data_IF_142156582311
#
_entry.id   IF_142156582311
#
_cell.length_a   1.000
_cell.length_b   1.000
_cell.length_c   1.000
_cell.angle_alpha   90.00
_cell.angle_beta   90.00
_cell.angle_gamma   90.00
#
_symmetry.space_group_name_H-M   'P 1'
#
loop_
_entity.id
_entity.type
_entity.pdbx_description
1 polymer ?
#
# COMPACT_ATOMS: atom_id res chain seq x y z
N UNK A 1 11.83 8.88 0.98
CA UNK A 1 11.36 8.65 2.48
C UNK A 1 9.97 9.69 2.82
N UNK A 2 9.20 9.22 3.64
CA UNK A 2 8.10 9.78 3.59
C UNK A 2 8.20 10.98 4.50
N UNK A 3 7.39 11.98 4.60
CA UNK A 3 7.70 13.73 5.93
C UNK A 3 7.08 13.19 6.76
N UNK A 4 6.60 11.61 7.33
CA UNK A 4 6.10 11.83 8.24
C UNK A 4 6.62 11.61 10.17
N UNK A 5 7.96 11.80 9.92
CA UNK A 5 9.01 11.64 11.58
C UNK A 5 8.28 10.57 11.97
N UNK A 6 8.23 9.57 11.26
CA UNK A 6 8.37 8.21 12.00
C UNK A 6 9.59 7.02 11.75
N UNK A 7 9.42 6.17 12.97
CA UNK A 7 10.71 5.21 12.58
C UNK A 7 9.74 3.82 12.74
N UNK A 8 10.90 2.82 11.80
CA UNK A 8 10.24 1.01 12.06
C UNK A 8 10.01 1.01 13.34
N UNK A 9 10.33 1.38 14.30
CA UNK A 9 10.38 1.43 16.23
C UNK A 9 9.36 1.88 16.17
N UNK A 10 8.81 2.91 16.05
CA UNK A 10 7.38 3.86 15.88
C UNK A 10 6.38 3.26 15.52
N UNK A 11 6.48 2.91 14.92
CA UNK A 11 5.76 1.63 13.89
C UNK A 11 5.06 0.82 14.69
N UNK A 12 6.46 -0.16 14.69
CA UNK A 12 6.28 -1.65 15.94
C UNK A 12 5.11 -1.26 17.21
N UNK A 13 5.75 -0.12 18.04
CA UNK A 13 4.84 0.32 19.19
C UNK A 13 4.21 0.63 19.07
N UNK A 14 3.78 1.40 17.50
CA UNK A 14 1.96 1.46 17.46
C UNK A 14 1.24 0.24 17.91
N UNK A 15 1.79 -0.57 16.92
CA UNK A 15 0.59 -1.78 16.70
C UNK A 15 0.94 -2.54 17.72
N UNK A 16 2.15 -2.70 18.54
CA UNK A 16 2.00 -3.44 19.87
C UNK A 16 1.05 -2.99 20.65
N UNK A 17 0.71 -1.61 21.24
CA UNK A 17 -0.33 -0.51 21.60
C UNK A 17 -1.30 -0.99 21.33
N UNK A 18 -1.75 -0.95 20.02
CA UNK A 18 -3.23 -1.26 19.39
C UNK A 18 -3.74 -2.60 19.90
N UNK A 19 -2.68 -3.83 19.36
CA UNK A 19 -2.99 -5.01 19.63
C UNK A 19 -2.94 -5.44 21.40
N UNK A 20 -2.66 -4.59 22.34
CA UNK A 20 -2.74 -4.39 23.64
C UNK A 20 -4.52 -4.59 23.85
N UNK A 21 -5.06 -3.44 23.41
CA UNK A 21 -6.41 -2.83 23.39
C UNK A 21 -7.16 -3.91 22.05
N UNK A 22 -6.79 -4.98 21.92
CA UNK A 22 -7.73 -5.70 21.21
C UNK A 22 -8.45 -4.82 19.64
N UNK A 23 -7.22 -3.46 19.26
CA UNK A 23 -7.66 -2.91 18.26
C UNK A 23 -6.82 -3.88 16.49
N UNK A 24 -7.58 -3.75 15.62
CA UNK A 24 -7.07 -4.41 14.68
C UNK A 24 -6.26 -3.79 13.42
N UNK A 25 -5.56 -3.17 13.48
CA UNK A 25 -4.42 -1.84 12.43
C UNK A 25 -4.41 -2.61 11.24
N UNK A 26 -4.77 -1.59 10.41
CA UNK A 26 -4.45 -2.16 8.96
C UNK A 26 -3.23 -1.20 8.26
N UNK A 27 -2.19 -2.02 7.83
CA UNK A 27 -1.06 -1.41 7.08
C UNK A 27 -1.48 -1.06 5.73
N UNK A 28 -0.57 0.17 5.39
CA UNK A 28 -0.81 1.04 4.32
C UNK A 28 0.51 1.51 3.36
N UNK A 29 0.56 1.08 2.78
CA UNK A 29 2.19 1.11 1.89
C UNK A 29 1.35 1.42 0.32
N UNK A 30 2.81 2.44 0.25
CA UNK A 30 2.81 3.35 -0.84
C UNK A 30 4.57 3.30 -1.88
N UNK A 31 4.33 2.89 -3.07
CA UNK A 31 5.78 2.44 -3.95
C UNK A 31 5.55 3.74 -4.58
N UNK A 32 7.02 4.44 -4.82
CA UNK A 32 7.11 5.25 -6.04
C UNK A 32 6.55 6.77 -5.74
N UNK A 33 6.68 6.81 -4.15
CA UNK A 33 6.90 8.42 -3.74
C UNK A 33 8.19 9.08 -3.83
N UNK A 34 8.16 10.47 -4.19
CA UNK A 34 9.40 10.83 -4.59
C UNK A 34 10.22 10.75 -3.49
N UNK A 35 11.37 10.28 -4.05
CA UNK A 35 12.47 9.56 -2.75
C UNK A 35 12.69 8.50 -2.51
N UNK A 36 11.84 7.92 -3.21
CA UNK A 36 11.80 6.35 -2.82
C UNK A 36 12.48 5.61 -4.06
N UNK A 37 13.14 4.21 -3.51
CA UNK A 37 14.19 3.40 -4.49
C UNK A 37 13.70 2.05 -4.09
N UNK A 38 13.87 0.98 -5.24
CA UNK A 38 13.73 -0.52 -4.98
C UNK A 38 14.41 -1.04 -4.00
N UNK A 39 15.29 -0.31 -3.19
CA UNK A 39 15.91 -1.22 -2.29
C UNK A 39 15.34 -0.18 -0.54
N UNK A 40 15.03 0.83 -0.49
CA UNK A 40 14.08 1.25 0.50
C UNK A 40 12.04 0.34 0.62
N UNK A 41 12.15 0.57 -0.64
CA UNK A 41 10.60 -0.45 -1.02
C UNK A 41 11.03 -1.87 -0.29
N UNK A 42 11.79 -2.44 -0.32
CA UNK A 42 12.45 -4.29 0.00
C UNK A 42 12.38 -3.79 0.97
N UNK A 43 13.05 -2.72 2.14
CA UNK A 43 13.31 -2.44 3.31
C UNK A 43 12.13 -2.51 4.04
N UNK A 44 10.61 -1.80 3.40
CA UNK A 44 9.60 -1.02 3.81
C UNK A 44 8.89 -2.76 3.78
N UNK A 45 9.11 -3.58 3.01
CA UNK A 45 8.21 -4.61 2.74
C UNK A 45 8.87 -6.13 3.46
N UNK A 46 10.05 -5.87 3.43
CA UNK A 46 10.48 -6.80 4.95
C UNK A 46 9.76 -6.39 6.87
N UNK A 47 9.76 -5.09 6.71
CA UNK A 47 9.07 -4.72 7.90
C UNK A 47 7.45 -4.96 8.04
N UNK A 48 6.79 -4.93 6.54
CA UNK A 48 5.09 -5.33 6.53
C UNK A 48 5.73 -6.66 6.80
N UNK A 49 6.30 -7.84 6.10
CA UNK A 49 6.41 -9.51 6.98
C UNK A 49 6.46 -9.94 8.13
N UNK A 50 6.91 -8.66 8.36
CA UNK A 50 7.48 -8.95 9.91
C UNK A 50 6.57 -8.56 10.86
N UNK A 51 5.20 -7.42 10.50
CA UNK A 51 4.80 -6.80 11.68
C UNK A 51 3.45 -7.83 11.20
N UNK A 52 3.17 -8.67 9.73
CA UNK A 52 2.01 -10.17 9.82
C UNK A 52 2.11 -11.20 10.30
N UNK A 53 3.99 -11.52 10.05
CA UNK A 53 4.07 -12.73 11.11
C UNK A 53 3.86 -12.84 12.59
N UNK A 54 4.28 -11.59 13.05
CA UNK A 54 3.90 -10.94 14.42
C UNK A 54 2.14 -10.94 14.89
N UNK A 55 1.47 -11.07 13.99
CA UNK A 55 -0.07 -10.83 14.02
C UNK A 55 -0.25 -9.26 14.84
N UNK A 56 0.63 -8.15 14.16
CA UNK A 56 0.69 -7.09 14.76
C UNK A 56 -0.40 -6.05 13.84
N UNK A 57 -0.44 -6.50 12.76
CA UNK A 57 -1.64 -6.22 11.62
C UNK A 57 -2.73 -7.19 11.21
N UNK A 58 -3.75 -6.87 11.15
CA UNK A 58 -4.99 -7.54 10.80
C UNK A 58 -4.92 -7.55 9.11
N UNK A 59 -4.90 -6.55 8.34
CA UNK A 59 -4.80 -6.54 6.99
C UNK A 59 -3.60 -5.70 6.66
N UNK A 60 -3.20 -5.81 4.97
CA UNK A 60 -2.09 -4.64 4.84
C UNK A 60 -2.79 -4.17 3.04
N UNK A 61 -2.27 -3.18 3.02
CA UNK A 61 -2.45 -2.68 1.63
C UNK A 61 -1.36 -2.19 0.95
N UNK A 62 -0.96 -2.03 -0.58
CA UNK A 62 0.11 -1.57 -1.08
C UNK A 62 -0.50 -0.66 -2.35
N UNK A 63 -0.10 0.50 -2.64
CA UNK A 63 -0.87 1.34 -3.49
C UNK A 63 0.37 1.43 -4.57
N UNK A 64 0.12 2.47 -5.79
CA UNK A 64 1.66 3.38 -6.73
C UNK A 64 0.68 4.60 -5.74
N UNK A 65 2.05 5.52 -5.47
CA UNK A 65 2.02 6.86 -6.01
C UNK A 65 1.18 7.18 -6.69
N UNK A 66 0.44 8.33 -6.96
CA UNK A 66 -0.67 9.17 -7.76
C UNK A 66 0.17 10.80 -7.88
N UNK A 67 0.80 11.50 -8.61
CA UNK A 67 1.14 12.93 -8.40
C UNK A 67 -0.28 13.55 -8.82
N UNK A 68 -1.51 13.90 -7.73
CA UNK A 68 -2.34 14.18 -7.92
C UNK A 68 -2.36 15.78 -8.23
N UNK A 69 -3.33 16.22 -9.27
CA UNK A 69 -3.75 17.46 -9.90
C UNK A 69 -3.93 18.48 -8.72
N UNK A 70 -3.13 19.58 -8.82
CA UNK A 70 -3.41 20.10 -7.80
C UNK A 70 -2.37 20.32 -6.33
N UNK A 71 -1.64 19.30 -6.83
CA UNK A 71 -0.40 19.24 -5.63
C UNK A 71 0.40 19.20 -5.84
N UNK A 72 1.41 19.95 -5.27
CA UNK A 72 3.04 20.15 -5.19
C UNK A 72 3.91 18.95 -6.18
N UNK A 73 3.41 18.11 -6.28
CA UNK A 73 4.24 16.97 -7.02
C UNK A 73 3.81 17.11 -8.87
N UNK A 74 2.30 17.22 -8.56
CA UNK A 74 1.97 17.32 -10.03
C UNK A 74 2.10 18.93 -10.72
N UNK A 75 2.25 19.63 -9.96
CA UNK A 75 2.85 20.92 -10.30
C UNK A 75 4.26 21.11 -10.57
N UNK A 76 4.94 20.18 -10.25
CA UNK A 76 6.77 20.58 -10.57
C UNK A 76 7.23 19.00 -10.50
N UNK A 77 6.50 18.19 -11.21
CA UNK A 77 6.92 16.69 -11.57
C UNK A 77 8.94 16.76 -11.46
N UNK A 78 9.44 17.52 -12.63
CA UNK A 78 10.81 17.59 -12.35
C UNK A 78 11.41 17.56 -11.34
N UNK A 79 11.11 18.64 -10.60
CA UNK A 79 12.12 19.33 -9.26
C UNK A 79 11.67 17.78 -8.37
N UNK A 80 10.60 17.10 -8.58
CA UNK A 80 10.48 16.03 -7.60
C UNK A 80 11.04 14.74 -8.52
N UNK A 81 11.59 14.83 -9.73
CA UNK A 81 11.66 13.31 -10.37
C UNK A 81 11.08 12.27 -10.96
N UNK A 82 9.93 12.86 -10.85
CA UNK A 82 8.57 12.16 -11.49
C UNK A 82 8.60 12.45 -12.93
N UNK A 83 8.18 11.28 -13.39
CA UNK A 83 7.71 11.25 -15.07
C UNK A 83 6.53 10.77 -15.21
N UNK A 84 5.45 11.30 -15.46
CA UNK A 84 4.33 10.76 -16.02
C UNK A 84 3.83 9.96 -16.71
N UNK A 85 3.07 8.90 -16.85
CA UNK A 85 3.26 7.40 -18.02
C UNK A 85 2.15 8.05 -18.53
N UNK A 86 1.30 8.03 -17.75
CA UNK A 86 -0.23 7.94 -18.40
C UNK A 86 -1.31 9.48 -17.60
N UNK A 87 -1.48 10.39 -19.05
CA UNK A 87 -1.93 11.74 -19.12
C UNK A 87 -3.76 11.37 -19.15
N UNK A 88 -4.16 10.42 -18.99
CA UNK A 88 -5.35 10.96 -19.45
C UNK A 88 -5.89 10.25 -18.14
N UNK A 89 -6.55 10.91 -16.99
CA UNK A 89 -7.03 11.26 -15.63
C UNK A 89 -7.92 9.79 -15.40
N UNK A 90 -8.83 9.95 -16.30
CA UNK A 90 -9.89 8.67 -15.79
C UNK A 90 -9.09 7.51 -15.62
N UNK A 91 -8.07 7.04 -16.04
CA UNK A 91 -7.43 6.06 -15.87
C UNK A 91 -6.76 6.04 -14.68
N UNK A 92 -6.45 7.17 -14.21
CA UNK A 92 -5.86 7.15 -12.69
C UNK A 92 -7.03 6.71 -11.56
N UNK A 93 -6.73 5.04 -11.41
CA UNK A 93 -7.87 4.42 -10.78
C UNK A 93 -7.33 4.36 -9.29
N UNK A 94 -6.93 5.09 -8.56
CA UNK A 94 -7.19 4.39 -6.56
C UNK A 94 -7.55 3.07 -6.66
N UNK A 95 -8.64 2.50 -7.20
CA UNK A 95 -9.09 0.87 -6.88
C UNK A 95 -9.55 0.29 -8.48
N UNK A 96 -9.11 -0.65 -8.73
CA UNK A 96 -9.22 -1.37 -9.80
C UNK A 96 -10.69 -2.09 -9.48
N UNK A 97 -11.71 -1.63 -10.19
CA UNK A 97 -13.01 -2.25 -9.96
C UNK A 97 -13.08 -3.73 -10.99
N UNK A 98 -12.21 -4.06 -11.71
CA UNK A 98 -12.36 -4.89 -12.78
C UNK A 98 -11.16 -5.35 -13.60
N UNK A 99 -10.87 -6.33 -12.49
CA UNK A 99 -9.01 -7.09 -12.62
C UNK A 99 -8.37 -6.91 -14.17
N UNK A 100 -8.56 -5.50 -14.05
CA UNK A 100 -7.28 -4.66 -15.04
C UNK A 100 -6.56 -4.75 -13.70
N UNK A 101 -4.81 -5.04 -14.58
CA UNK A 101 -3.46 -4.81 -13.63
C UNK A 101 -3.65 -3.64 -13.28
N UNK A 102 -3.22 -2.96 -12.46
CA UNK A 102 -2.88 -1.73 -11.40
C UNK A 102 -1.16 -1.48 -12.19
N UNK A 103 -1.06 -0.84 -13.07
CA UNK A 103 0.21 -0.13 -13.31
C UNK A 103 0.27 1.26 -12.67
N UNK A 104 1.80 1.71 -12.47
CA UNK A 104 2.24 2.79 -12.27
C UNK A 104 2.16 3.73 -13.31
N UNK A 105 1.21 4.90 -12.58
CA UNK A 105 0.84 5.94 -13.92
C UNK A 105 2.11 7.12 -13.79
N UNK A 106 2.90 6.72 -13.19
CA UNK A 106 4.61 8.09 -13.08
C UNK A 106 5.44 6.89 -12.72
N UNK A 107 6.38 6.92 -13.08
CA UNK A 107 7.49 6.90 -12.63
C UNK A 107 8.52 7.60 -11.87
N UNK A 108 10.05 7.25 -11.34
CA UNK A 108 10.87 8.11 -10.57
C UNK A 108 12.13 8.30 -11.83
N UNK A 109 12.76 9.36 -11.03
CA UNK A 109 14.24 9.07 -12.57
C UNK A 109 15.15 7.99 -11.96
N UNK A 110 14.94 7.54 -10.79
CA UNK A 110 15.79 6.38 -10.55
C UNK A 110 15.21 5.41 -10.10
N UNK A 111 14.15 5.14 -10.28
CA UNK A 111 13.16 4.09 -9.72
C UNK A 111 12.03 4.06 -11.05
N UNK A 112 12.36 2.94 -11.80
CA UNK A 112 11.15 2.75 -13.03
C UNK A 112 9.90 2.37 -12.68
N UNK A 113 8.91 2.32 -13.27
CA UNK A 113 7.39 1.80 -13.27
C UNK A 113 7.28 0.06 -13.78
N UNK A 114 8.60 -0.58 -14.18
CA UNK A 114 8.83 -2.12 -14.34
C UNK A 114 9.19 -2.34 -12.82
N UNK A 115 10.21 -1.98 -12.03
CA UNK A 115 10.78 -2.03 -11.04
C UNK A 115 9.66 -1.80 -10.12
N UNK A 116 9.30 -0.65 -9.81
CA UNK A 116 7.47 -0.94 -9.21
C UNK A 116 6.78 -1.49 -9.02
N UNK A 117 6.41 -2.08 -10.17
CA UNK A 117 5.58 -3.21 -10.79
C UNK A 117 6.23 -4.42 -10.01
N UNK A 118 7.18 -4.89 -10.09
CA UNK A 118 7.76 -6.17 -9.27
C UNK A 118 7.83 -5.92 -8.09
N UNK A 119 8.34 -4.67 -7.14
CA UNK A 119 7.71 -4.55 -5.53
C UNK A 119 6.12 -4.57 -5.21
N UNK A 120 5.56 -3.95 -6.24
CA UNK A 120 4.31 -4.32 -6.30
C UNK A 120 3.43 -5.81 -6.05
N UNK A 121 4.20 -6.73 -6.75
CA UNK A 121 4.11 -8.08 -6.91
C UNK A 121 4.56 -8.68 -5.93
N UNK A 122 5.70 -7.97 -5.46
CA UNK A 122 6.32 -9.08 -3.82
C UNK A 122 5.59 -8.64 -2.91
N UNK A 123 4.94 -6.96 -2.92
CA UNK A 123 4.27 -6.81 -1.69
C UNK A 123 3.27 -7.69 -1.34
N UNK A 124 2.19 -8.18 -2.69
CA UNK A 124 0.98 -8.55 -2.75
C UNK A 124 1.50 -10.48 -2.63
N UNK A 125 2.18 -10.61 -2.85
CA UNK A 125 3.16 -11.84 -2.32
C UNK A 125 3.16 -12.18 -0.33
N UNK A 126 3.49 -11.24 0.11
CA UNK A 126 3.45 -11.05 1.34
C UNK A 126 2.03 -10.78 2.23
N UNK A 127 1.35 -10.25 1.33
CA UNK A 127 -0.17 -10.27 1.70
C UNK A 127 -0.89 -11.55 1.50
N UNK A 128 -0.66 -11.99 0.81
CA UNK A 128 -1.41 -13.11 0.31
C UNK A 128 -0.97 -14.38 1.17
N UNK A 129 0.81 -14.68 1.32
CA UNK A 129 1.05 -15.35 2.34
C UNK A 129 0.22 -15.09 3.79
N UNK A 130 -0.06 -14.34 4.14
CA UNK A 130 -0.65 -14.34 5.65
C UNK A 130 -2.44 -13.93 5.61
N UNK A 131 -3.08 -14.03 4.11
CA UNK A 131 -4.39 -13.95 3.87
C UNK A 131 -5.04 -12.40 4.56
N UNK A 132 -4.09 -11.39 4.89
CA UNK A 132 -4.27 -10.37 4.81
C UNK A 132 -4.93 -9.00 4.39
N UNK A 133 -5.82 -9.66 4.00
CA UNK A 133 -6.93 -8.49 2.68
C UNK A 133 -7.52 -7.38 3.36
N UNK A 134 -7.57 -6.58 3.20
CA UNK A 134 -8.36 -5.35 4.11
C UNK A 134 -9.91 -5.77 3.07
N UNK A 135 -10.89 -5.14 4.41
CA UNK A 135 -12.39 -5.58 3.86
C UNK A 135 -12.91 -5.03 2.92
N UNK A 136 -12.47 -4.07 2.42
CA UNK A 136 -12.74 -3.15 1.11
C UNK A 136 -12.33 -3.41 -0.69
N UNK A 137 -11.09 -4.52 -0.08
CA UNK A 137 -10.51 -5.55 -1.75
C UNK A 137 -11.18 -6.80 -1.47
N UNK A 138 -12.91 -6.58 -1.75
CA UNK A 138 -13.37 -7.73 -1.87
C UNK A 138 -12.64 -8.75 -3.14
N UNK A 139 -12.31 -9.73 -2.85
CA UNK A 139 -12.60 -11.18 -3.37
C UNK A 139 -13.98 -11.11 -3.96
N UNK A 140 -14.14 -10.82 -4.77
CA UNK A 140 -15.54 -11.29 -5.71
C UNK A 140 -16.85 -11.30 -5.36
N UNK A 141 -17.42 -10.94 -5.60
CA UNK A 141 -19.28 -10.59 -5.41
C UNK A 141 -20.34 -10.98 -4.16
N UNK A 142 -19.63 -11.55 -3.56
CA UNK A 142 -20.29 -12.46 -2.60
C UNK A 142 -20.59 -12.44 -1.26
N UNK A 143 -20.00 -11.70 -0.66
CA UNK A 143 -19.91 -11.64 0.60
C UNK A 143 -20.48 -9.90 0.67
N UNK A 144 -22.06 -9.83 1.91
CA UNK A 144 -22.45 -8.57 2.26
C UNK A 144 -22.05 -8.05 3.52
N UNK A 145 -22.28 -6.62 3.79
CA UNK A 145 -21.29 -6.20 5.17
C UNK A 145 -22.08 -6.99 5.88
N UNK A 146 -23.19 -7.43 5.54
CA UNK A 146 -23.82 -8.23 7.32
C UNK A 146 -22.46 -9.30 7.75
N UNK A 147 -22.67 -9.93 7.11
CA UNK A 147 -22.05 -11.22 7.26
C UNK A 147 -20.62 -11.18 7.80
N UNK A 148 -19.76 -10.32 7.49
CA UNK A 148 -18.38 -10.53 8.23
C UNK A 148 -18.94 -9.26 9.82
N UNK A 149 -20.25 -8.57 10.21
CA UNK A 149 -20.19 -8.28 11.68
C UNK A 149 -20.54 -9.65 12.23
N UNK A 150 -21.11 -10.58 11.84
CA UNK A 150 -21.79 -11.99 12.07
C UNK A 150 -20.19 -12.88 12.51
N UNK A 151 -18.90 -12.98 12.13
CA UNK A 151 -18.16 -13.80 12.27
C UNK A 151 -17.25 -13.47 13.56
N UNK A 152 -17.11 -12.23 13.80
CA UNK A 152 -16.18 -11.18 14.60
C UNK A 152 -16.92 -11.14 15.75
N UNK A 153 -18.23 -11.29 15.97
CA UNK A 153 -19.35 -11.59 17.15
C UNK A 153 -19.17 -13.17 17.73
N UNK A 154 -18.42 -14.12 16.62
CA UNK A 154 -18.72 -15.51 17.53
C UNK A 154 -17.84 -16.35 17.83
N UNK A 155 -16.49 -15.26 17.61
CA UNK A 155 -14.52 -16.07 18.22
C UNK A 155 -14.21 -14.91 19.14
#
# INVERSE_FOLDING_TARGET
MMNKKTTPDVILSGCEKLRKYDLAPIGLSMIGHPGDSSEETEHSLKLLDHLLEKNLLSAANITYFIPWPGTRFFEDTEKYGIKILEEDWSKWNFRSKTGSKRQPICQLKDFSAHEMEACFKAGHKVINKYSAHPFWERMSDTVSFETYHKAVKES
#
